data_IF_201489059202
#
_entry.id   IF_201489059202
#
_cell.length_a   1.000
_cell.length_b   1.000
_cell.length_c   1.000
_cell.angle_alpha   90.00
_cell.angle_beta   90.00
_cell.angle_gamma   90.00
#
_symmetry.space_group_name_H-M   'P 1'
#
loop_
_entity.id
_entity.type
_entity.pdbx_description
1 polymer ?
#
# COMPACT_ATOMS: atom_id res chain seq x y z
N UNK A 1 2.32 -32.44 48.63
CA UNK A 1 1.92 -33.44 47.83
C UNK A 1 2.98 -32.96 46.40
N UNK A 2 4.06 -32.93 46.21
CA UNK A 2 5.06 -32.42 44.56
C UNK A 2 4.06 -33.09 43.78
N UNK A 3 3.79 -32.93 41.90
CA UNK A 3 3.23 -33.24 41.73
C UNK A 3 4.39 -33.10 40.41
N UNK A 4 4.82 -33.97 39.86
CA UNK A 4 5.99 -34.53 38.98
C UNK A 4 5.79 -34.00 37.73
N UNK A 5 6.10 -32.72 37.34
CA UNK A 5 6.09 -32.62 35.94
C UNK A 5 6.13 -33.53 34.63
N UNK A 6 6.84 -34.66 34.78
CA UNK A 6 7.31 -35.34 33.80
C UNK A 6 6.39 -36.00 33.76
N UNK A 7 4.92 -36.06 34.30
CA UNK A 7 3.83 -36.87 34.34
C UNK A 7 2.57 -36.29 33.33
N UNK A 8 3.05 -35.28 32.38
CA UNK A 8 1.65 -34.92 31.13
C UNK A 8 2.35 -35.40 30.05
N UNK A 9 0.85 -35.92 29.69
CA UNK A 9 1.07 -36.51 28.33
C UNK A 9 1.28 -35.39 27.48
N UNK A 10 1.85 -36.05 26.69
CA UNK A 10 1.98 -35.23 25.27
C UNK A 10 1.12 -35.18 24.28
N UNK A 11 0.11 -34.57 24.62
CA UNK A 11 -0.70 -34.02 23.52
C UNK A 11 -1.00 -33.32 22.31
N UNK A 12 -0.38 -34.37 21.12
CA UNK A 12 -0.80 -34.31 19.76
C UNK A 12 -0.35 -32.50 19.00
N UNK A 13 0.83 -32.72 18.26
CA UNK A 13 1.25 -31.72 17.51
C UNK A 13 2.57 -31.19 17.83
N UNK A 14 3.28 -31.40 17.22
CA UNK A 14 4.64 -30.11 17.01
C UNK A 14 4.05 -29.20 16.13
N UNK A 15 4.20 -27.99 16.78
CA UNK A 15 3.65 -26.77 16.05
C UNK A 15 4.39 -26.77 14.51
N UNK A 16 4.01 -27.58 13.58
CA UNK A 16 4.66 -26.93 12.08
C UNK A 16 5.11 -25.91 12.55
N UNK A 17 6.08 -25.17 11.74
CA UNK A 17 6.78 -24.23 12.18
C UNK A 17 6.06 -23.21 10.99
N UNK A 18 5.12 -22.24 11.46
CA UNK A 18 4.47 -21.31 11.49
C UNK A 18 5.13 -20.09 10.65
N UNK A 19 5.26 -20.68 9.24
CA UNK A 19 6.30 -19.30 8.48
C UNK A 19 6.12 -18.23 9.02
N UNK A 20 7.70 -17.93 9.78
CA UNK A 20 8.04 -16.71 10.11
C UNK A 20 7.27 -15.99 9.29
N UNK A 21 5.84 -15.24 9.36
CA UNK A 21 5.49 -13.76 8.53
C UNK A 21 6.52 -12.89 8.71
N UNK A 22 6.91 -11.95 7.41
CA UNK A 22 8.22 -11.23 7.26
C UNK A 22 8.32 -10.33 8.54
N UNK A 23 9.34 -10.93 9.03
CA UNK A 23 10.16 -10.06 10.42
C UNK A 23 10.51 -8.69 9.56
N UNK A 24 9.54 -7.58 10.14
CA UNK A 24 9.59 -6.08 9.93
C UNK A 24 8.98 -5.34 9.16
N UNK A 25 8.38 -4.26 9.31
CA UNK A 25 7.61 -3.40 7.97
C UNK A 25 8.45 -4.22 6.46
N UNK A 26 7.24 -4.73 6.04
CA UNK A 26 7.52 -4.67 4.34
C UNK A 26 7.91 -3.55 3.46
N UNK A 27 8.83 -3.02 3.32
CA UNK A 27 9.05 -2.05 1.98
C UNK A 27 8.36 -2.36 0.69
N UNK A 28 8.06 -1.48 0.22
CA UNK A 28 7.08 -1.89 -0.86
C UNK A 28 8.00 -1.67 -1.97
N UNK A 29 8.05 -2.05 -2.63
CA UNK A 29 8.82 -2.60 -4.46
C UNK A 29 7.91 -2.40 -5.53
N UNK A 30 8.19 -2.80 -6.81
CA UNK A 30 7.23 -2.36 -7.80
C UNK A 30 6.52 -3.79 -7.81
N UNK A 31 7.25 -5.08 -7.52
CA UNK A 31 6.72 -6.50 -7.59
C UNK A 31 5.44 -6.49 -7.09
N UNK A 32 5.73 -6.37 -5.52
CA UNK A 32 4.97 -6.18 -4.62
C UNK A 32 3.69 -5.47 -5.19
N UNK A 33 3.69 -3.56 -5.71
CA UNK A 33 2.75 -3.33 -6.14
C UNK A 33 1.57 -3.96 -7.48
N UNK A 34 2.33 -4.61 -8.40
CA UNK A 34 1.79 -5.32 -9.01
C UNK A 34 1.32 -6.63 -8.53
N UNK A 35 1.41 -7.60 -7.98
CA UNK A 35 1.02 -8.58 -7.35
C UNK A 35 -0.24 -7.74 -6.55
N UNK A 36 -0.12 -6.85 -5.84
CA UNK A 36 -1.51 -6.25 -5.12
C UNK A 36 -2.60 -6.02 -6.36
N UNK A 37 -2.32 -5.16 -7.55
CA UNK A 37 -2.81 -4.86 -8.28
C UNK A 37 -3.92 -5.56 -9.39
N UNK A 38 -2.47 -6.96 -9.31
CA UNK A 38 -3.60 -8.07 -9.37
C UNK A 38 -4.12 -9.18 -9.06
N UNK A 39 -4.08 -9.15 -7.77
CA UNK A 39 -5.12 -9.62 -6.99
C UNK A 39 -6.21 -9.23 -6.96
N UNK A 40 -6.46 -7.90 -6.65
CA UNK A 40 -7.18 -6.72 -6.88
C UNK A 40 -8.05 -6.88 -8.42
N UNK A 41 -7.54 -7.38 -9.54
CA UNK A 41 -8.05 -7.95 -10.91
C UNK A 41 -7.85 -6.42 -11.47
N UNK A 42 -7.41 -5.49 -11.23
CA UNK A 42 -6.65 -4.24 -11.65
C UNK A 42 -5.71 -4.09 -12.82
N UNK A 43 -6.28 -3.32 -13.77
CA UNK A 43 -5.30 -3.66 -15.10
C UNK A 43 -4.31 -2.19 -14.45
N UNK A 44 -3.03 -2.44 -14.85
CA UNK A 44 -1.51 -1.59 -14.91
C UNK A 44 -1.14 -1.50 -16.23
N UNK A 45 0.03 -0.66 -16.19
CA UNK A 45 1.41 -0.35 -17.16
C UNK A 45 2.22 0.22 -16.73
N UNK A 46 3.44 -0.19 -16.82
CA UNK A 46 5.00 0.59 -16.98
C UNK A 46 5.27 1.32 -17.99
N UNK A 47 5.01 2.67 -17.58
CA UNK A 47 5.66 4.01 -18.45
C UNK A 47 6.79 4.05 -18.87
N UNK A 48 6.99 5.13 -20.17
CA UNK A 48 8.82 4.95 -20.28
C UNK A 48 9.69 5.52 -18.88
N UNK A 49 8.85 5.73 -17.86
CA UNK A 49 10.00 6.24 -16.53
C UNK A 49 9.75 5.07 -15.78
N UNK A 50 9.30 4.10 -15.74
CA UNK A 50 9.61 3.15 -14.89
C UNK A 50 8.27 3.11 -14.14
N UNK A 51 7.83 3.91 -14.17
CA UNK A 51 6.46 4.18 -13.15
C UNK A 51 5.73 3.03 -13.21
N UNK A 52 4.39 2.56 -12.51
CA UNK A 52 3.13 1.73 -12.80
C UNK A 52 2.11 3.28 -12.59
N UNK A 53 1.20 2.40 -13.65
CA UNK A 53 0.07 3.59 -13.87
C UNK A 53 -0.98 2.79 -13.76
N UNK A 54 -2.42 2.45 -12.66
CA UNK A 54 -3.42 1.83 -13.35
C UNK A 54 -4.66 2.77 -13.02
N UNK A 55 -5.12 2.90 -14.53
CA UNK A 55 -6.42 3.50 -14.96
C UNK A 55 -7.54 2.93 -14.40
N UNK A 56 -8.43 3.97 -13.67
CA UNK A 56 -9.84 3.06 -13.28
C UNK A 56 -10.54 4.45 -14.01
N UNK A 57 -11.72 4.23 -14.41
CA UNK A 57 -13.29 4.54 -15.50
C UNK A 57 -12.71 6.50 -15.20
N UNK A 58 -13.06 7.20 -14.02
CA UNK A 58 -12.62 8.52 -13.95
C UNK A 58 -11.52 8.36 -13.25
N UNK A 59 -10.56 7.80 -13.04
CA UNK A 59 -8.79 8.39 -12.73
C UNK A 59 -7.86 7.18 -13.15
N UNK A 60 -7.12 7.76 -12.54
CA UNK A 60 -5.49 6.93 -12.79
C UNK A 60 -4.60 6.88 -11.45
N UNK A 61 -3.96 6.43 -11.26
CA UNK A 61 -3.07 6.03 -10.27
C UNK A 61 -1.72 5.65 -10.25
N UNK A 62 -1.02 6.49 -10.14
CA UNK A 62 0.65 6.41 -10.37
C UNK A 62 1.31 6.11 -9.52
N UNK A 63 2.24 4.67 -9.20
CA UNK A 63 2.97 4.46 -8.32
C UNK A 63 4.54 4.24 -8.43
N UNK A 64 4.96 5.31 -8.05
CA UNK A 64 6.52 5.84 -8.33
C UNK A 64 7.40 5.56 -7.12
N UNK A 65 8.39 4.75 -7.75
CA UNK A 65 9.90 4.35 -7.05
C UNK A 65 10.89 5.08 -7.23
N UNK A 66 11.33 6.45 -6.36
CA UNK A 66 12.97 7.28 -6.35
C UNK A 66 13.88 6.67 -5.80
N UNK A 67 14.90 7.60 -6.19
CA UNK A 67 16.02 7.60 -5.10
C UNK A 67 16.84 6.35 -5.53
N UNK A 68 17.69 5.89 -4.32
CA UNK A 68 18.39 4.82 -3.63
C UNK A 68 18.96 4.56 -2.31
N UNK A 69 18.78 3.02 -2.29
CA UNK A 69 19.07 2.40 -1.24
C UNK A 69 18.40 3.40 0.52
N UNK A 70 19.25 4.58 1.26
CA UNK A 70 18.37 4.73 2.32
C UNK A 70 17.64 5.83 1.19
N UNK A 71 17.73 6.70 0.36
CA UNK A 71 16.77 8.15 -0.20
C UNK A 71 15.38 7.31 -0.92
N UNK A 72 15.47 5.90 -0.87
CA UNK A 72 13.80 5.53 -1.57
C UNK A 72 13.29 6.24 -1.03
N UNK A 73 11.95 7.02 -2.28
CA UNK A 73 11.11 7.56 -1.77
C UNK A 73 9.81 6.42 -2.83
N UNK A 74 8.73 6.08 -1.89
CA UNK A 74 7.52 5.45 -2.90
C UNK A 74 6.38 6.69 -2.48
N UNK A 75 6.16 7.36 -3.89
CA UNK A 75 5.10 8.25 -4.21
C UNK A 75 3.70 7.39 -5.24
N UNK A 76 2.91 7.43 -3.99
CA UNK A 76 1.57 7.48 -5.05
C UNK A 76 0.78 8.50 -5.71
N UNK A 77 0.40 8.93 -6.57
CA UNK A 77 -0.30 10.18 -7.02
C UNK A 77 -1.53 10.19 -7.81
N UNK A 78 -2.97 9.97 -7.46
CA UNK A 78 -3.99 9.95 -8.41
C UNK A 78 -4.61 11.46 -8.57
N UNK A 79 -4.54 11.07 -10.05
CA UNK A 79 -5.32 12.10 -10.98
C UNK A 79 -6.62 11.90 -11.46
N UNK A 80 -7.58 12.58 -10.59
CA UNK A 80 -9.14 12.68 -11.17
C UNK A 80 -9.44 13.32 -12.34
N UNK A 81 -9.97 12.47 -13.88
CA UNK A 81 -9.94 12.72 -14.89
C UNK A 81 -11.25 13.61 -14.60
N UNK A 82 -11.91 15.04 -13.72
CA UNK A 82 -13.20 15.81 -13.88
C UNK A 82 -12.34 17.26 -14.12
N UNK A 83 -13.25 17.23 -15.22
CA UNK A 83 -13.44 18.74 -15.76
C UNK A 83 -14.36 20.16 -15.17
N UNK A 84 -13.50 20.95 -14.60
CA UNK A 84 -14.38 21.44 -13.61
C UNK A 84 -14.20 22.93 -13.99
N UNK A 85 -15.18 23.89 -13.84
CA UNK A 85 -15.51 25.39 -14.84
C UNK A 85 -14.23 25.97 -13.82
N UNK A 86 -13.52 27.08 -14.71
CA UNK A 86 -12.35 27.66 -13.52
C UNK A 86 -13.37 28.83 -12.57
N UNK A 87 -14.03 29.07 -12.97
CA UNK A 87 -14.90 29.94 -11.86
C UNK A 87 -15.09 28.64 -10.61
N UNK A 88 -15.54 27.54 -10.60
CA UNK A 88 -15.23 26.85 -9.48
C UNK A 88 -13.84 26.72 -9.10
N UNK A 89 -12.85 27.43 -8.60
CA UNK A 89 -11.47 27.27 -8.72
C UNK A 89 -11.26 27.52 -6.76
N UNK A 90 -12.30 28.81 -6.70
CA UNK A 90 -11.94 29.18 -5.05
C UNK A 90 -12.89 28.18 -4.23
N UNK A 91 -13.78 27.56 -4.84
CA UNK A 91 -14.63 26.37 -4.20
C UNK A 91 -13.85 25.41 -3.81
N UNK A 92 -13.04 24.64 -5.25
CA UNK A 92 -11.89 23.64 -4.80
C UNK A 92 -10.88 23.31 -3.73
N UNK A 93 -10.18 24.00 -4.09
CA UNK A 93 -9.50 24.96 -3.36
C UNK A 93 -9.42 25.07 -1.69
N UNK A 94 -10.35 25.37 -1.59
CA UNK A 94 -11.23 25.94 -0.01
C UNK A 94 -11.78 24.59 0.87
N UNK A 95 -12.27 22.98 -0.57
CA UNK A 95 -12.66 22.02 -0.02
C UNK A 95 -11.33 21.18 0.37
N UNK A 96 -10.13 21.25 -0.85
CA UNK A 96 -8.93 20.69 -1.41
C UNK A 96 -7.93 20.81 0.03
N UNK A 97 -8.00 22.43 0.87
CA UNK A 97 -7.29 22.70 2.25
C UNK A 97 -7.72 22.30 3.04
N UNK A 98 -9.30 22.37 3.06
CA UNK A 98 -10.25 21.81 4.81
C UNK A 98 -10.19 20.19 4.60
N UNK A 99 -9.78 19.94 3.40
CA UNK A 99 -9.55 18.18 3.29
C UNK A 99 -8.25 18.16 3.93
N UNK A 100 -7.08 18.53 3.31
CA UNK A 100 -5.52 18.10 3.99
C UNK A 100 -5.65 18.55 5.31
N UNK A 101 -6.17 19.73 5.67
CA UNK A 101 -6.23 19.74 7.24
C UNK A 101 -6.54 18.86 8.07
N UNK A 102 -7.79 17.96 7.62
CA UNK A 102 -8.53 17.18 8.69
C UNK A 102 -8.04 15.77 8.53
N UNK A 103 -7.13 15.17 6.75
CA UNK A 103 -6.74 13.94 6.74
C UNK A 103 -5.53 14.01 6.64
N UNK A 104 -4.72 14.81 7.26
CA UNK A 104 -3.20 14.28 6.96
C UNK A 104 -3.19 13.94 8.33
N UNK A 105 -2.92 12.50 8.20
CA UNK A 105 -2.46 11.68 9.24
C UNK A 105 -0.60 11.90 9.10
N UNK A 106 -0.13 11.70 10.18
CA UNK A 106 1.12 11.10 10.63
C UNK A 106 0.74 9.73 10.82
#
# INVERSE_FOLDING_TARGET
MSIDPSSIPNFGGQPEPQAAGPEGPVVPDQDLVKQLLDQMELKYVVDDEGDLAAPWEEFRTYFMFRGEAEQQVFSVRTFYDRPHDVDQRPVLLDAIDDWNRRTLWP
#
